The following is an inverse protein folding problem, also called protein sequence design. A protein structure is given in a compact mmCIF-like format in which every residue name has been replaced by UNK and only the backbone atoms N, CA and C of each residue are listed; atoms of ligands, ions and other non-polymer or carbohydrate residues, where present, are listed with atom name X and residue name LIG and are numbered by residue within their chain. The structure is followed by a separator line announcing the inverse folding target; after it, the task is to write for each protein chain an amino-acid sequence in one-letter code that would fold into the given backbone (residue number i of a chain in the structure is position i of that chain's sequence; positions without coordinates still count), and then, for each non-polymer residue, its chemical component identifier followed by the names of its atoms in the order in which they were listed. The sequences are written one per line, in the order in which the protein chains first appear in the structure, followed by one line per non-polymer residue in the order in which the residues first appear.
data_IF_991181918071
#
_entry.id   IF_991181918071
#
_cell.length_a   1.000
_cell.length_b   1.000
_cell.length_c   1.000
_cell.angle_alpha   90.00
_cell.angle_beta   90.00
_cell.angle_gamma   90.00
#
_symmetry.space_group_name_H-M   'P 1'
#
loop_
_entity.id
_entity.type
_entity.pdbx_description
1 polymer ?
#
# COMPACT_ATOMS: atom_id res chain seq x y z
N UNK A 1 -12.72 1.66 -7.71
CA UNK A 1 -12.00 0.02 -6.65
C UNK A 1 -10.78 1.38 -5.72
N UNK A 2 -10.48 0.74 -4.62
CA UNK A 2 -9.43 1.01 -3.72
C UNK A 2 -8.03 0.58 -3.38
N UNK A 3 -7.29 2.01 -3.39
CA UNK A 3 -5.95 1.05 -3.09
C UNK A 3 -4.95 1.33 -2.29
N UNK A 4 -3.88 1.87 -1.73
CA UNK A 4 -3.17 2.30 -0.69
C UNK A 4 -2.47 3.38 -0.91
N UNK A 5 -2.70 4.22 -0.48
CA UNK A 5 -1.80 5.59 -0.90
C UNK A 5 -0.34 5.33 0.76
N UNK A 6 0.88 5.37 0.04
CA UNK A 6 2.00 5.30 1.00
C UNK A 6 2.29 6.87 1.25
N UNK A 7 2.12 6.98 2.62
CA UNK A 7 1.93 8.63 3.39
C UNK A 7 3.27 8.53 4.18
N UNK A 8 4.02 7.46 4.67
CA UNK A 8 5.69 7.32 5.31
C UNK A 8 5.89 5.97 5.59
N UNK A 9 7.01 5.75 6.13
CA UNK A 9 7.59 4.58 5.66
C UNK A 9 8.52 4.16 6.87
N UNK A 10 8.19 4.99 7.72
CA UNK A 10 8.84 4.81 9.23
C UNK A 10 10.69 4.77 9.09
N UNK A 11 10.93 3.80 9.34
CA UNK A 11 12.23 3.73 9.17
C UNK A 11 12.88 3.28 7.98
N UNK A 12 12.54 3.33 7.04
CA UNK A 12 13.06 3.02 5.77
C UNK A 12 13.95 1.68 5.25
N UNK A 13 13.09 0.48 6.23
CA UNK A 13 13.38 -0.82 5.79
C UNK A 13 12.84 -1.28 5.30
N UNK A 14 11.12 -0.75 5.13
CA UNK A 14 9.97 -1.36 4.91
C UNK A 14 10.31 -1.82 3.12
N UNK A 15 9.39 -2.43 2.88
CA UNK A 15 9.47 -2.49 1.20
C UNK A 15 8.94 -1.62 0.36
N UNK A 16 8.19 -0.83 1.27
CA UNK A 16 7.56 0.36 0.28
C UNK A 16 8.07 2.00 0.84
N UNK A 17 9.64 1.54 0.98
CA UNK A 17 10.07 2.71 2.18
C UNK A 17 10.21 3.95 0.69
N UNK A 18 10.31 3.18 -0.35
CA UNK A 18 11.11 4.65 -1.75
C UNK A 18 9.41 4.40 -2.74
N UNK A 19 8.35 3.97 -1.81
CA UNK A 19 6.91 4.46 -2.75
C UNK A 19 5.80 5.28 -2.11
N UNK A 20 7.17 6.22 -1.34
CA UNK A 20 5.99 7.45 -0.30
C UNK A 20 5.38 8.59 -1.32
N UNK A 21 4.28 8.79 -1.54
CA UNK A 21 3.50 9.53 -2.51
C UNK A 21 2.80 8.70 -3.75
N UNK A 22 3.05 7.14 -3.52
CA UNK A 22 2.62 6.22 -4.71
C UNK A 22 1.84 5.40 -4.43
N UNK A 23 0.82 5.08 -5.14
CA UNK A 23 0.00 4.15 -4.65
C UNK A 23 0.32 2.43 -5.06
N UNK A 24 -0.21 1.31 -4.15
CA UNK A 24 0.27 -0.04 -3.91
C UNK A 24 -0.98 -0.34 -3.84
N UNK A 25 -1.53 -1.48 -4.12
CA UNK A 25 -2.25 -2.37 -3.99
C UNK A 25 -3.03 -2.41 -2.61
N UNK A 26 -4.30 -2.84 -2.60
CA UNK A 26 -4.91 -2.99 -1.49
C UNK A 26 -5.54 -4.45 -1.63
N UNK A 27 -5.03 -5.46 -0.89
CA UNK A 27 -5.80 -6.86 -1.07
C UNK A 27 -6.51 -7.64 -0.29
N UNK A 28 -6.41 -6.89 1.20
CA UNK A 28 -6.95 -6.93 2.39
C UNK A 28 -6.44 -6.51 3.52
N UNK A 29 -7.51 -6.21 4.36
CA UNK A 29 -7.44 -5.12 5.83
C UNK A 29 -7.26 -6.28 6.86
N UNK A 30 -5.93 -6.31 7.58
CA UNK A 30 -5.97 -7.61 8.24
C UNK A 30 -6.25 -6.70 9.63
N UNK A 31 -5.66 -7.68 10.61
CA UNK A 31 -6.18 -6.94 12.02
C UNK A 31 -5.22 -5.58 12.37
N UNK A 32 -3.70 -5.74 12.08
CA UNK A 32 -2.99 -4.83 12.36
C UNK A 32 -2.06 -3.70 11.18
N UNK A 33 -2.87 -4.67 9.87
CA UNK A 33 -2.21 -4.02 9.10
C UNK A 33 -2.61 -4.30 7.70
N UNK A 34 -2.40 -3.66 6.71
CA UNK A 34 -3.03 -3.78 5.34
C UNK A 34 -2.06 -4.83 4.33
N UNK A 35 -2.84 -5.77 3.76
CA UNK A 35 -2.47 -6.94 3.15
C UNK A 35 -2.22 -5.94 1.82
N UNK A 36 -0.92 -5.66 1.09
CA UNK A 36 -0.36 -5.79 -0.24
C UNK A 36 0.06 -6.59 -0.96
N UNK A 37 0.71 -6.06 -2.30
CA UNK A 37 1.70 -6.73 -2.88
C UNK A 37 2.79 -5.74 -3.43
N UNK A 38 3.97 -6.17 -3.58
CA UNK A 38 5.31 -5.61 -4.02
C UNK A 38 5.17 -5.86 -5.39
N UNK A 39 5.98 -4.96 -6.02
CA UNK A 39 6.33 -4.96 -7.75
C UNK A 39 6.43 -6.78 -8.18
N UNK A 40 7.64 -7.00 -7.39
CA UNK A 40 7.67 -8.12 -7.78
C UNK A 40 6.66 -9.37 -7.56
N UNK A 41 5.89 -8.94 -7.04
CA UNK A 41 4.62 -9.74 -7.20
C UNK A 41 4.13 -10.91 -5.83
N UNK A 42 5.09 -10.31 -5.21
CA UNK A 42 5.11 -11.61 -2.97
C UNK A 42 4.21 -10.36 -2.45
N UNK A 43 3.23 -10.85 -1.99
CA UNK A 43 2.34 -10.81 -0.88
C UNK A 43 3.28 -9.92 0.07
N UNK A 44 2.81 -8.71 0.78
CA UNK A 44 3.52 -8.52 1.65
C UNK A 44 2.68 -7.03 2.78
N UNK A 45 3.14 -6.69 3.50
CA UNK A 45 2.49 -5.78 4.56
C UNK A 45 2.86 -4.67 5.02
N UNK A 46 1.31 -3.37 4.84
CA UNK A 46 1.70 -1.78 5.11
C UNK A 46 1.12 -1.95 6.34
N UNK A 47 1.76 -1.11 7.03
CA UNK A 47 1.68 -0.77 8.38
C UNK A 47 0.48 0.13 8.40
N UNK A 48 -1.06 0.22 8.87
CA UNK A 48 -1.87 1.21 8.96
C UNK A 48 -1.36 2.42 9.18
N UNK A 49 -0.44 3.07 9.82
CA UNK A 49 0.15 4.16 10.16
C UNK A 49 0.64 4.87 8.77
N UNK A 50 1.32 3.78 7.91
CA UNK A 50 1.73 4.35 6.94
C UNK A 50 1.16 4.95 5.64
N UNK A 51 -0.04 4.42 5.56
CA UNK A 51 -0.97 4.50 4.24
C UNK A 51 -2.32 4.72 4.36
N UNK A 52 -3.04 5.40 3.34
CA UNK A 52 -4.34 5.89 3.55
C UNK A 52 -5.12 4.95 2.47
N UNK A 53 -6.52 4.58 2.59
CA UNK A 53 -7.28 3.87 1.40
C UNK A 53 -7.64 4.96 0.82
N UNK A 54 -7.63 5.05 -0.20
CA UNK A 54 -7.91 5.89 -1.27
C UNK A 54 -8.57 5.62 -2.53
N UNK A 55 -9.74 6.32 -2.98
CA UNK A 55 -10.01 5.44 -3.86
C UNK A 55 -9.79 6.01 -5.08
N UNK A 56 -9.53 5.05 -6.13
CA UNK A 56 -8.90 4.92 -7.49
C UNK A 56 -10.20 5.05 -8.77
N UNK A 57 -9.95 5.87 -9.86
CA UNK A 57 -10.72 5.51 -11.18
C UNK A 57 -10.22 4.06 -11.77
N UNK A 58 -10.86 3.52 -11.86
CA UNK A 58 -10.55 2.46 -12.53
C UNK A 58 -10.75 2.07 -14.02
N UNK A 59 -11.07 3.44 -14.52
CA UNK A 59 -11.45 3.62 -16.07
C UNK A 59 -10.64 2.93 -17.24
N UNK A 60 -10.20 2.37 -17.09
CA UNK A 60 -9.38 2.01 -17.62
C UNK A 60 -9.21 2.12 -18.84
N UNK A 61 -9.26 2.46 -19.14
CA UNK A 61 -9.59 1.97 -20.37
C UNK A 61 -10.24 2.09 -21.35
#
# INVERSE_FOLDING_TARGET
MKALLITSAGDGMRWYADKVGELVPLLAIERTEYMSREPAGYTNFVQFADAEIVEVDDVAR
#
